data_IF_804354521850
#
_entry.id   IF_804354521850
#
_cell.length_a   1.000
_cell.length_b   1.000
_cell.length_c   1.000
_cell.angle_alpha   90.00
_cell.angle_beta   90.00
_cell.angle_gamma   90.00
#
_symmetry.space_group_name_H-M   'P 1'
#
loop_
_entity.id
_entity.type
_entity.pdbx_description
1 polymer ?
#
# COMPACT_ATOMS: atom_id res chain seq x y z
N UNK A 1 19.71 10.10 -68.48
CA UNK A 1 20.42 9.20 -67.34
C UNK A 1 20.78 9.42 -66.44
N UNK A 2 19.31 9.38 -65.37
CA UNK A 2 19.73 10.00 -63.94
C UNK A 2 19.83 8.98 -63.05
N UNK A 3 20.67 9.55 -61.97
CA UNK A 3 21.33 8.91 -60.98
C UNK A 3 20.54 8.84 -59.77
N UNK A 4 19.85 7.84 -59.20
CA UNK A 4 19.47 7.87 -57.90
C UNK A 4 20.47 8.23 -56.50
N UNK A 5 20.19 9.06 -55.73
CA UNK A 5 20.84 9.29 -54.56
C UNK A 5 20.38 8.52 -53.63
N UNK A 6 21.37 7.67 -52.87
CA UNK A 6 20.94 7.19 -51.85
C UNK A 6 21.53 8.04 -50.43
N UNK A 7 20.72 7.70 -49.30
CA UNK A 7 20.74 8.46 -47.73
C UNK A 7 21.59 7.30 -47.26
N UNK A 8 22.95 8.25 -46.37
CA UNK A 8 23.58 7.98 -45.27
C UNK A 8 22.43 7.22 -44.15
N UNK A 9 22.52 5.88 -43.54
CA UNK A 9 22.27 5.93 -42.53
C UNK A 9 23.65 6.44 -41.57
N UNK A 10 23.28 6.81 -40.81
CA UNK A 10 24.23 7.36 -39.30
C UNK A 10 23.67 5.83 -38.12
N UNK A 11 24.97 5.04 -37.93
CA UNK A 11 25.03 4.06 -36.98
C UNK A 11 25.31 5.10 -35.77
N UNK A 12 23.93 4.62 -34.65
CA UNK A 12 24.43 5.11 -33.00
C UNK A 12 25.13 4.97 -32.55
N UNK A 13 26.20 4.75 -32.02
CA UNK A 13 27.52 3.54 -31.56
C UNK A 13 26.41 3.66 -29.71
N UNK A 14 26.20 2.11 -29.76
CA UNK A 14 25.48 1.99 -28.16
C UNK A 14 26.41 1.65 -26.96
N UNK A 15 27.03 2.65 -26.13
CA UNK A 15 27.97 1.88 -25.21
C UNK A 15 27.26 1.09 -24.02
N UNK A 16 28.14 -0.50 -24.47
CA UNK A 16 28.07 -1.28 -23.52
C UNK A 16 28.19 -1.36 -22.06
N UNK A 17 27.89 -1.79 -21.35
CA UNK A 17 27.86 -2.81 -19.79
C UNK A 17 29.54 -2.64 -19.28
N UNK A 18 30.31 -1.99 -18.52
CA UNK A 18 30.84 -2.53 -17.42
C UNK A 18 30.23 -2.10 -15.86
N UNK A 19 30.75 -3.57 -15.31
CA UNK A 19 30.03 -3.51 -14.35
C UNK A 19 31.06 -2.73 -13.34
N UNK A 20 31.18 -2.05 -12.10
CA UNK A 20 32.08 -2.60 -10.80
C UNK A 20 31.29 -1.89 -9.56
N UNK A 21 30.99 -2.94 -8.80
CA UNK A 21 30.70 -3.24 -7.68
C UNK A 21 32.01 -2.00 -6.63
N UNK A 22 31.08 -1.07 -6.21
CA UNK A 22 31.66 -0.34 -4.96
C UNK A 22 30.88 -0.37 -3.43
N UNK A 23 31.17 -1.54 -2.79
CA UNK A 23 30.60 -1.20 -1.59
C UNK A 23 31.57 -0.22 -0.62
N UNK A 24 30.91 0.91 -0.92
CA UNK A 24 31.58 1.98 0.19
C UNK A 24 30.31 1.81 1.07
N UNK A 25 30.46 0.97 2.34
CA UNK A 25 29.95 0.98 3.99
C UNK A 25 30.44 2.87 4.32
N UNK A 26 29.11 3.59 4.08
CA UNK A 26 29.20 4.73 4.72
C UNK A 26 28.42 4.92 5.73
N UNK A 27 29.16 4.82 7.03
CA UNK A 27 28.60 4.38 8.48
C UNK A 27 27.91 6.09 8.44
N UNK A 28 26.75 6.49 8.74
CA UNK A 28 26.28 7.53 9.05
C UNK A 28 26.79 7.48 10.65
N UNK A 29 26.81 9.26 10.75
CA UNK A 29 27.07 9.31 12.25
C UNK A 29 26.33 9.53 13.04
N UNK A 30 25.88 8.83 14.34
CA UNK A 30 24.79 8.90 14.66
C UNK A 30 24.36 10.24 15.55
N UNK A 31 23.85 11.38 14.58
CA UNK A 31 23.28 12.41 15.34
C UNK A 31 22.31 12.42 15.73
N UNK A 32 22.34 12.61 17.17
CA UNK A 32 21.50 13.10 17.92
C UNK A 32 20.88 13.97 17.63
N UNK A 33 19.99 14.03 17.50
CA UNK A 33 18.64 15.21 16.75
C UNK A 33 18.64 15.75 18.32
N UNK A 34 19.03 16.40 18.76
CA UNK A 34 18.99 17.29 20.37
C UNK A 34 17.75 17.85 19.66
N UNK A 35 16.39 18.02 20.05
CA UNK A 35 15.39 19.03 20.33
C UNK A 35 15.70 20.28 20.48
N UNK A 36 15.66 21.31 19.37
CA UNK A 36 15.88 22.58 19.68
C UNK A 36 14.35 22.98 20.41
N UNK A 37 14.18 22.49 21.36
CA UNK A 37 12.99 23.66 22.34
C UNK A 37 13.54 24.92 22.32
N UNK A 38 13.02 25.78 21.66
CA UNK A 38 13.15 27.72 21.44
C UNK A 38 11.82 27.77 22.62
N UNK A 39 11.76 28.57 23.54
CA UNK A 39 11.43 28.78 24.56
C UNK A 39 9.74 29.01 24.82
N UNK A 40 8.93 29.07 23.72
CA UNK A 40 7.71 29.06 23.62
C UNK A 40 6.78 27.60 23.06
N UNK A 41 7.41 26.24 23.37
CA UNK A 41 6.31 25.01 23.41
C UNK A 41 6.39 24.71 21.99
N UNK A 42 6.58 25.40 20.94
CA UNK A 42 6.48 25.25 19.53
C UNK A 42 7.02 24.70 18.95
N UNK A 43 6.77 23.01 18.81
CA UNK A 43 7.85 22.30 17.91
C UNK A 43 7.83 22.51 16.59
N UNK A 44 8.76 23.65 16.12
CA UNK A 44 9.45 23.67 14.62
C UNK A 44 9.75 22.53 14.24
N UNK A 45 8.75 21.75 13.46
CA UNK A 45 8.92 20.56 12.84
C UNK A 45 9.91 21.07 11.12
N UNK A 46 10.77 20.47 11.56
CA UNK A 46 11.80 20.74 9.87
C UNK A 46 11.32 19.55 8.76
N UNK A 47 11.59 20.49 7.24
CA UNK A 47 10.83 19.58 6.22
C UNK A 47 11.13 17.78 6.06
N UNK A 48 12.91 17.71 6.75
CA UNK A 48 13.27 16.54 6.70
C UNK A 48 12.42 15.61 7.99
N UNK A 49 12.08 15.95 9.04
CA UNK A 49 11.71 15.33 9.84
C UNK A 49 10.02 15.02 9.79
N UNK A 50 9.38 15.97 8.72
CA UNK A 50 8.08 15.59 8.09
C UNK A 50 7.94 14.67 6.95
N UNK A 51 9.15 14.70 6.53
CA UNK A 51 9.52 13.30 5.59
C UNK A 51 9.10 11.77 6.30
N UNK A 52 10.16 11.72 7.67
CA UNK A 52 10.30 10.71 8.20
C UNK A 52 9.00 10.37 8.95
N UNK A 53 7.97 11.21 9.30
CA UNK A 53 7.17 10.85 9.99
C UNK A 53 6.24 10.24 9.05
N UNK A 54 6.19 10.75 7.58
CA UNK A 54 5.53 10.39 6.36
C UNK A 54 5.95 8.98 5.99
N UNK A 55 7.06 8.89 6.07
CA UNK A 55 7.23 7.38 6.03
C UNK A 55 6.68 6.53 6.82
N UNK A 56 7.08 6.98 7.96
CA UNK A 56 6.98 5.75 9.02
C UNK A 56 4.85 5.64 9.30
N UNK A 57 3.94 6.44 8.63
CA UNK A 57 2.58 7.22 8.65
C UNK A 57 2.88 5.42 7.42
N UNK A 58 3.06 5.97 6.72
CA UNK A 58 2.95 4.98 5.46
C UNK A 58 3.38 3.29 5.84
N UNK A 59 4.34 2.93 6.69
CA UNK A 59 5.17 2.16 6.96
C UNK A 59 3.61 1.27 8.32
N UNK A 60 3.63 2.00 9.23
CA UNK A 60 2.27 1.57 9.87
C UNK A 60 0.84 1.25 9.09
N UNK A 61 0.81 2.21 8.15
CA UNK A 61 -0.59 1.84 7.38
C UNK A 61 -0.49 0.70 6.27
N UNK A 62 0.90 0.33 5.97
CA UNK A 62 1.08 -1.00 5.16
C UNK A 62 1.08 -2.33 6.04
N UNK A 63 1.51 -2.33 7.48
CA UNK A 63 1.65 -3.31 7.94
C UNK A 63 0.27 -3.61 8.75
N UNK A 64 -1.47 -2.72 8.82
CA UNK A 64 -2.32 -2.53 9.08
C UNK A 64 -2.93 -3.81 7.98
N UNK A 65 -2.55 -2.92 7.09
CA UNK A 65 -2.62 -3.51 5.46
C UNK A 65 -2.53 -5.41 4.97
N UNK A 66 -1.20 -5.84 5.92
CA UNK A 66 -0.41 -7.28 5.85
C UNK A 66 -1.38 -7.79 7.17
N UNK A 67 -1.61 -7.64 8.35
CA UNK A 67 -1.86 -7.96 9.29
C UNK A 67 -3.35 -8.64 9.22
N UNK A 68 -4.18 -8.06 8.94
CA UNK A 68 -5.59 -7.99 8.65
C UNK A 68 -6.27 -9.07 7.64
N UNK A 69 -5.90 -9.18 6.41
CA UNK A 69 -6.06 -10.36 5.64
C UNK A 69 -4.88 -11.60 6.08
N UNK A 70 -4.09 -11.36 6.43
CA UNK A 70 -3.18 -12.36 7.24
C UNK A 70 -4.12 -13.71 8.16
N UNK A 71 -4.68 -12.50 9.31
CA UNK A 71 -5.66 -13.05 10.59
C UNK A 71 -6.73 -13.81 9.87
N UNK A 72 -7.40 -13.11 8.73
CA UNK A 72 -8.56 -13.47 8.01
C UNK A 72 -8.10 -15.16 7.64
N UNK A 73 -6.85 -14.94 6.60
CA UNK A 73 -6.65 -16.34 5.82
C UNK A 73 -6.43 -17.17 7.22
N UNK A 74 -5.76 -17.15 8.27
CA UNK A 74 -5.47 -18.23 9.01
C UNK A 74 -6.81 -18.86 9.76
N UNK A 75 -7.84 -17.69 10.18
CA UNK A 75 -9.38 -18.10 10.67
C UNK A 75 -9.62 -19.00 9.86
N UNK A 76 -9.70 -18.90 8.12
CA UNK A 76 -10.41 -19.54 7.34
C UNK A 76 -9.58 -20.93 7.41
N UNK A 77 -8.26 -20.82 6.84
CA UNK A 77 -7.45 -22.43 6.52
C UNK A 77 -7.11 -23.38 8.04
N UNK A 78 -7.23 -22.64 9.32
CA UNK A 78 -6.87 -23.65 10.48
C UNK A 78 -8.04 -23.19 11.26
N UNK A 79 -9.46 -22.49 11.30
CA UNK A 79 -10.12 -22.71 12.87
C UNK A 79 -11.38 -23.18 11.55
N UNK A 80 -11.62 -23.27 10.42
CA UNK A 80 -12.64 -23.36 9.69
C UNK A 80 -14.28 -22.83 9.73
N UNK A 81 -13.44 -21.49 10.17
CA UNK A 81 -13.97 -20.91 10.82
C UNK A 81 -15.02 -19.85 9.51
N UNK A 82 -16.21 -19.90 9.19
CA UNK A 82 -16.94 -19.72 7.98
C UNK A 82 -17.26 -17.77 8.79
N UNK A 83 -16.85 -17.48 6.90
CA UNK A 83 -17.26 -16.08 7.04
C UNK A 83 -18.82 -15.44 7.47
N UNK A 84 -19.07 -14.58 8.92
CA UNK A 84 -19.76 -13.78 9.00
C UNK A 84 -20.39 -13.03 7.75
N UNK A 85 -21.71 -13.24 7.66
CA UNK A 85 -22.98 -12.94 7.08
C UNK A 85 -23.51 -11.30 7.60
N UNK A 86 -23.00 -10.30 6.43
CA UNK A 86 -23.88 -9.09 6.54
C UNK A 86 -25.74 -9.52 7.70
N UNK A 87 -25.76 -9.10 7.81
CA UNK A 87 -27.01 -9.26 8.93
C UNK A 87 -28.69 -8.40 7.99
N UNK A 88 -28.34 -7.19 7.77
CA UNK A 88 -28.59 -5.85 7.83
C UNK A 88 -27.89 -4.54 6.96
N UNK A 89 -28.81 -3.34 7.16
CA UNK A 89 -28.25 -2.37 6.83
C UNK A 89 -29.19 -1.41 7.67
N UNK A 90 -28.01 -0.49 8.35
CA UNK A 90 -28.13 0.47 9.41
C UNK A 90 -28.63 1.87 8.36
N UNK A 91 -29.96 1.96 8.53
CA UNK A 91 -30.55 3.05 8.41
C UNK A 91 -30.31 4.42 9.62
N UNK A 92 -29.45 5.14 8.53
CA UNK A 92 -28.81 6.38 9.44
C UNK A 92 -29.86 7.88 9.43
N UNK A 93 -31.62 7.37 9.19
CA UNK A 93 -32.23 8.50 9.35
C UNK A 93 -33.44 8.30 10.40
N UNK A 94 -33.69 6.73 10.53
CA UNK A 94 -34.80 6.29 12.08
C UNK A 94 -33.51 5.59 12.71
N UNK A 95 -32.48 5.46 12.72
CA UNK A 95 -31.76 4.28 13.67
C UNK A 95 -32.12 3.20 13.24
N UNK A 96 -32.87 2.69 12.67
CA UNK A 96 -33.30 1.09 12.85
C UNK A 96 -32.45 0.40 11.90
N UNK A 97 -32.43 -1.07 11.95
CA UNK A 97 -31.66 -1.96 11.00
C UNK A 97 -32.37 -2.72 10.55
N UNK A 98 -32.72 -2.70 9.13
CA UNK A 98 -33.54 -3.58 7.84
C UNK A 98 -32.67 -4.49 8.10
N UNK A 99 -33.27 -5.55 8.32
CA UNK A 99 -32.91 -7.22 8.24
C UNK A 99 -32.95 -6.93 6.45
N UNK A 100 -32.15 -7.82 6.58
CA UNK A 100 -32.21 -8.64 5.22
C UNK A 100 -32.55 -9.91 4.91
N UNK A 101 -33.14 -10.39 3.81
CA UNK A 101 -33.83 -11.66 3.20
C UNK A 101 -32.56 -12.50 3.34
N UNK A 102 -32.97 -13.77 3.31
CA UNK A 102 -32.05 -14.68 2.87
C UNK A 102 -31.09 -14.29 1.41
N UNK A 103 -32.26 -14.69 0.58
CA UNK A 103 -31.34 -14.07 -0.87
C UNK A 103 -30.16 -13.05 -0.93
N UNK A 104 -31.21 -11.76 0.07
CA UNK A 104 -30.44 -10.70 0.16
C UNK A 104 -28.97 -11.17 0.75
N UNK A 105 -29.04 -11.52 1.60
CA UNK A 105 -27.64 -11.75 2.63
C UNK A 105 -26.63 -12.53 1.58
N UNK A 106 -26.96 -13.84 1.14
CA UNK A 106 -25.99 -14.56 0.26
C UNK A 106 -25.65 -13.41 -0.91
N UNK A 107 -26.30 -13.14 -1.80
CA UNK A 107 -26.18 -11.65 -3.09
C UNK A 107 -25.32 -10.84 -2.04
N UNK A 108 -25.61 -9.89 -1.18
CA UNK A 108 -25.03 -8.85 -0.46
C UNK A 108 -22.98 -9.41 -0.01
N UNK A 109 -23.14 -10.82 0.17
CA UNK A 109 -22.32 -12.06 0.67
C UNK A 109 -21.60 -12.16 -0.74
N UNK A 110 -21.67 -12.50 -1.72
CA UNK A 110 -21.21 -12.85 -2.82
C UNK A 110 -20.96 -11.65 -4.08
N UNK A 111 -21.64 -10.38 -3.60
CA UNK A 111 -21.06 -9.42 -4.37
C UNK A 111 -20.01 -8.40 -3.64
N UNK A 112 -19.49 -8.40 -2.14
CA UNK A 112 -18.29 -7.85 -1.35
C UNK A 112 -17.14 -8.08 -2.01
N UNK A 113 -16.55 -7.15 -1.68
CA UNK A 113 -15.31 -6.66 -2.07
C UNK A 113 -14.57 -7.75 -1.99
N UNK A 114 -14.47 -8.12 -0.25
CA UNK A 114 -13.66 -9.39 0.52
C UNK A 114 -13.70 -10.72 -0.03
N UNK A 115 -15.32 -10.89 -0.45
CA UNK A 115 -15.47 -12.46 -1.22
C UNK A 115 -14.69 -12.56 -2.25
N UNK A 116 -14.76 -11.44 -3.37
CA UNK A 116 -14.13 -11.13 -4.50
C UNK A 116 -12.19 -11.66 -4.37
N UNK A 117 -11.86 -10.74 -3.42
CA UNK A 117 -10.36 -11.41 -2.96
C UNK A 117 -10.39 -12.35 -2.67
N UNK A 118 -11.22 -13.49 -1.61
CA UNK A 118 -10.61 -14.35 -1.11
C UNK A 118 -11.63 -15.45 -0.66
N UNK A 119 -12.40 -15.46 -1.81
CA UNK A 119 -13.71 -16.47 -2.39
C UNK A 119 -14.80 -16.61 -1.57
N UNK A 120 -15.47 -17.68 -1.98
CA UNK A 120 -16.93 -18.29 -1.57
C UNK A 120 -16.96 -19.30 -0.01
N UNK A 121 -15.88 -19.43 0.38
CA UNK A 121 -15.52 -20.36 1.38
C UNK A 121 -15.89 -20.11 2.42
#
# INVERSE_FOLDING_TARGET
MAQPNTPKIKLQNRPSTSAKPTTTTTAKPNKTSRLQTNKAGEIIITKAQRHQIKGYQRIVAGLLFLIVPSVEIYRRLYLDEERKMQQGIFNPQDGTIREFDEEEKVKNFKNSWFTRIFGEK
#
